data_IF_829750008495
#
_entry.id   IF_829750008495
#
_cell.length_a   1.000
_cell.length_b   1.000
_cell.length_c   1.000
_cell.angle_alpha   90.00
_cell.angle_beta   90.00
_cell.angle_gamma   90.00
#
_symmetry.space_group_name_H-M   'P 1'
#
loop_
_entity.id
_entity.type
_entity.pdbx_description
1 polymer ?
#
# COMPACT_ATOMS: atom_id res chain seq x y z
N UNK A 1 23.53 -15.38 -17.95
CA UNK A 1 22.26 -15.11 -16.90
C UNK A 1 21.44 -16.53 -16.81
N UNK A 2 20.83 -16.84 -15.58
CA UNK A 2 20.68 -18.40 -14.85
C UNK A 2 19.32 -18.40 -15.29
N UNK A 3 18.52 -19.60 -16.18
CA UNK A 3 17.49 -20.13 -16.65
C UNK A 3 16.79 -20.51 -15.48
N UNK A 4 15.66 -19.72 -14.65
CA UNK A 4 15.03 -20.46 -13.79
C UNK A 4 13.95 -20.82 -14.20
N UNK A 5 13.22 -21.37 -15.32
CA UNK A 5 12.21 -21.39 -16.12
C UNK A 5 11.00 -21.13 -16.63
N UNK A 6 9.65 -21.49 -16.26
CA UNK A 6 8.46 -21.12 -16.19
C UNK A 6 8.01 -21.03 -14.48
N UNK A 7 7.25 -20.21 -14.48
CA UNK A 7 6.61 -19.93 -13.21
C UNK A 7 5.45 -21.24 -13.50
N UNK A 8 4.87 -21.51 -12.36
CA UNK A 8 3.61 -22.40 -12.04
C UNK A 8 2.09 -21.39 -12.49
N UNK A 9 1.63 -21.19 -12.85
CA UNK A 9 -0.37 -20.69 -13.52
C UNK A 9 -0.41 -19.37 -12.25
N UNK A 10 -0.10 -19.88 -10.88
CA UNK A 10 -0.47 -18.72 -9.75
C UNK A 10 0.06 -17.74 -9.60
N UNK A 11 1.40 -17.85 -9.37
CA UNK A 11 2.59 -17.11 -9.10
C UNK A 11 2.93 -16.20 -10.43
N UNK A 12 2.59 -17.60 -11.76
CA UNK A 12 2.83 -16.21 -12.70
C UNK A 12 1.81 -14.82 -12.90
N UNK A 13 0.53 -15.90 -12.31
CA UNK A 13 -0.74 -14.19 -12.47
C UNK A 13 -0.25 -13.29 -12.01
N UNK A 14 -0.10 -13.37 -10.50
CA UNK A 14 -0.14 -12.36 -10.01
C UNK A 14 1.40 -11.35 -9.99
N UNK A 15 2.68 -12.05 -10.59
CA UNK A 15 3.81 -11.22 -10.76
C UNK A 15 3.18 -10.56 -12.04
N UNK A 16 2.30 -11.00 -13.56
CA UNK A 16 2.13 -10.66 -14.60
C UNK A 16 1.15 -9.19 -14.14
N UNK A 17 0.30 -8.97 -13.46
CA UNK A 17 -0.56 -7.96 -12.82
C UNK A 17 1.02 -6.85 -12.03
N UNK A 18 1.60 -7.45 -11.67
CA UNK A 18 2.41 -6.25 -11.02
C UNK A 18 2.98 -5.40 -12.13
N UNK A 19 3.57 -6.56 -13.07
CA UNK A 19 4.80 -5.95 -14.00
C UNK A 19 3.85 -5.24 -15.26
N UNK A 20 2.69 -5.73 -15.61
CA UNK A 20 2.05 -4.92 -16.68
C UNK A 20 1.89 -3.60 -16.06
N UNK A 21 1.47 -3.32 -14.68
CA UNK A 21 1.45 -2.02 -13.61
C UNK A 21 2.83 -1.17 -13.74
N UNK A 22 4.05 -1.89 -13.58
CA UNK A 22 5.39 -1.13 -13.86
C UNK A 22 5.84 -1.10 -15.35
N UNK A 23 5.43 -1.64 -16.24
CA UNK A 23 5.11 -1.17 -17.63
C UNK A 23 4.53 -0.26 -18.18
N UNK A 24 2.88 -0.20 -17.88
CA UNK A 24 2.54 1.20 -17.73
C UNK A 24 3.03 2.59 -17.59
N UNK A 25 3.59 2.04 -16.04
CA UNK A 25 4.20 3.10 -15.67
C UNK A 25 5.73 3.74 -16.25
N UNK A 26 6.27 2.82 -16.46
CA UNK A 26 7.29 3.32 -17.25
C UNK A 26 7.12 3.86 -18.61
N UNK A 27 6.52 3.12 -19.60
CA UNK A 27 6.03 4.04 -21.00
C UNK A 27 5.25 5.24 -20.65
N UNK A 28 4.41 5.35 -19.55
CA UNK A 28 3.83 6.49 -18.96
C UNK A 28 5.04 7.42 -18.97
N UNK A 29 5.70 7.10 -18.44
CA UNK A 29 7.26 8.24 -17.42
C UNK A 29 8.35 8.52 -18.48
N UNK A 30 8.39 7.66 -19.36
CA UNK A 30 9.18 8.00 -20.10
C UNK A 30 8.66 8.58 -21.85
N UNK A 31 7.31 8.52 -22.05
CA UNK A 31 6.73 9.37 -22.53
C UNK A 31 6.10 10.21 -22.54
N UNK A 32 6.02 11.14 -21.05
CA UNK A 32 4.89 11.61 -20.60
C UNK A 32 3.77 11.80 -20.95
N UNK A 33 2.86 10.30 -20.67
CA UNK A 33 1.66 10.13 -21.54
C UNK A 33 1.01 10.08 -19.99
N UNK A 34 0.26 10.91 -19.84
CA UNK A 34 -0.91 10.85 -18.52
C UNK A 34 -1.49 10.12 -18.92
N UNK A 35 -2.12 9.70 -19.83
CA UNK A 35 -3.11 8.53 -19.10
C UNK A 35 -2.90 7.28 -19.44
N UNK A 36 -1.62 6.55 -19.52
CA UNK A 36 -1.18 5.74 -19.64
C UNK A 36 -0.71 5.68 -18.29
N UNK A 37 -0.13 6.69 -17.34
CA UNK A 37 0.11 6.89 -15.79
C UNK A 37 -1.03 6.83 -15.22
N UNK A 38 -2.21 7.24 -15.26
CA UNK A 38 -3.27 6.96 -14.68
C UNK A 38 -4.14 5.49 -15.09
N UNK A 39 -3.63 4.99 -15.88
CA UNK A 39 -4.08 3.72 -16.39
C UNK A 39 -3.16 2.80 -15.53
N UNK A 40 -2.41 3.26 -14.93
CA UNK A 40 -0.84 2.68 -14.25
C UNK A 40 -2.02 2.23 -12.66
N UNK A 41 -2.11 3.81 -12.76
CA UNK A 41 -2.43 3.50 -11.25
C UNK A 41 -4.15 2.70 -10.90
N UNK A 42 -4.78 2.78 -11.51
CA UNK A 42 -5.79 1.78 -12.15
C UNK A 42 -5.17 0.17 -12.06
N UNK A 43 -4.54 -0.22 -12.28
CA UNK A 43 -4.27 -1.41 -12.72
C UNK A 43 -3.43 -2.34 -11.26
N UNK A 44 -3.05 -0.73 -10.31
CA UNK A 44 -2.39 -1.42 -9.17
C UNK A 44 -3.14 -2.14 -8.20
N UNK A 45 -3.46 -2.94 -7.79
CA UNK A 45 -4.51 -3.85 -7.03
C UNK A 45 -4.41 -3.09 -5.36
N UNK A 46 -3.77 -2.54 -5.00
CA UNK A 46 -3.66 -1.93 -3.93
C UNK A 46 -4.38 -0.19 -3.64
N UNK A 47 -4.37 0.59 -4.94
CA UNK A 47 -5.12 1.78 -5.16
C UNK A 47 -6.54 0.75 -5.65
N UNK A 48 -6.65 -0.02 -6.31
CA UNK A 48 -7.98 -0.50 -6.94
C UNK A 48 -8.69 -1.25 -6.09
N UNK A 49 -8.35 -1.34 -4.68
CA UNK A 49 -8.48 -1.85 -3.59
C UNK A 49 -9.81 -1.12 -2.76
N UNK A 50 -8.77 0.37 -2.63
CA UNK A 50 -8.92 1.57 -1.79
C UNK A 50 -9.99 2.60 -2.45
N UNK A 51 -9.42 2.69 -3.64
CA UNK A 51 -10.05 3.96 -4.86
C UNK A 51 -10.71 3.80 -5.69
N UNK A 52 -12.02 4.35 -6.04
CA UNK A 52 -12.29 4.33 -7.53
C UNK A 52 -11.75 5.19 -8.17
N UNK A 53 -12.11 5.37 -9.77
CA UNK A 53 -11.62 5.96 -10.68
C UNK A 53 -11.50 7.46 -10.75
N UNK A 54 -12.80 7.84 -9.80
CA UNK A 54 -12.39 9.71 -10.25
C UNK A 54 -11.65 9.98 -8.77
N UNK A 55 -11.60 9.40 -7.78
CA UNK A 55 -10.67 9.37 -6.31
C UNK A 55 -9.23 9.16 -7.27
N UNK A 56 -9.04 7.97 -8.02
CA UNK A 56 -8.14 7.51 -8.54
C UNK A 56 -7.31 9.30 -9.54
N UNK A 57 -8.01 9.42 -10.27
CA UNK A 57 -7.83 10.64 -11.01
C UNK A 57 -6.92 12.21 -10.53
N UNK A 58 -7.88 12.43 -8.81
CA UNK A 58 -7.50 13.67 -8.42
C UNK A 58 -6.29 13.00 -7.43
N UNK A 59 -6.34 11.48 -7.47
CA UNK A 59 -4.77 11.36 -6.37
C UNK A 59 -3.44 11.45 -7.54
N UNK A 60 -3.67 10.94 -8.86
CA UNK A 60 -2.56 11.37 -9.91
C UNK A 60 -2.28 13.03 -10.14
N UNK A 61 -3.53 13.79 -10.10
CA UNK A 61 -3.10 14.94 -10.21
C UNK A 61 -2.46 15.89 -9.03
N UNK A 62 -3.07 15.11 -8.33
CA UNK A 62 -2.26 16.15 -6.60
C UNK A 62 -0.56 15.35 -6.65
N UNK A 63 -0.55 14.35 -7.14
CA UNK A 63 0.62 13.17 -7.17
C UNK A 63 1.61 14.65 -8.45
N UNK A 64 1.00 14.46 -9.00
CA UNK A 64 1.45 15.50 -11.14
C UNK A 64 2.10 16.79 -10.24
N UNK A 65 1.25 17.79 -9.39
CA UNK A 65 1.67 18.86 -9.02
C UNK A 65 2.72 18.88 -7.68
N UNK A 66 2.28 18.43 -7.33
CA UNK A 66 3.57 18.02 -5.49
C UNK A 66 4.81 17.49 -6.01
N UNK A 67 5.31 16.63 -7.41
CA UNK A 67 6.47 16.41 -8.00
C UNK A 67 7.09 16.57 -9.34
N UNK A 68 6.45 18.08 -9.24
CA UNK A 68 6.24 18.71 -10.75
C UNK A 68 7.86 19.13 -10.98
N UNK A 69 9.01 19.11 -9.95
CA UNK A 69 10.52 19.30 -9.75
C UNK A 69 10.89 17.95 -10.49
N UNK A 70 10.09 16.83 -10.35
CA UNK A 70 11.09 15.55 -11.29
C UNK A 70 10.61 15.28 -12.01
N UNK A 71 9.43 15.69 -12.61
CA UNK A 71 8.29 15.38 -14.01
C UNK A 71 8.38 16.14 -14.96
N UNK A 72 9.47 16.70 -14.95
CA UNK A 72 9.49 18.10 -15.87
C UNK A 72 8.66 17.17 -17.82
N UNK A 73 8.61 16.28 -18.03
CA UNK A 73 8.36 15.75 -19.30
C UNK A 73 6.42 15.59 -19.02
N UNK A 74 5.47 15.74 -17.88
CA UNK A 74 4.37 15.75 -17.53
C UNK A 74 4.14 17.61 -17.50
N UNK A 75 4.73 18.04 -18.18
CA UNK A 75 4.47 19.49 -17.91
C UNK A 75 2.92 20.09 -18.19
N UNK A 76 2.33 19.39 -19.39
CA UNK A 76 1.33 20.09 -19.70
C UNK A 76 -0.11 19.57 -19.08
N UNK A 77 0.68 17.96 -18.60
CA UNK A 77 -0.79 17.37 -17.48
C UNK A 77 -0.42 18.14 -16.00
N UNK A 78 0.79 18.95 -15.97
CA UNK A 78 1.13 19.45 -14.46
C UNK A 78 0.25 20.64 -14.07
N UNK A 79 -0.21 21.40 -15.40
CA UNK A 79 -0.46 22.96 -15.48
C UNK A 79 -1.83 22.25 -15.93
N UNK A 80 -2.54 21.26 -16.32
CA UNK A 80 -3.95 21.04 -16.11
C UNK A 80 -4.50 20.93 -14.69
N UNK A 81 -3.65 19.95 -14.30
CA UNK A 81 -3.68 19.37 -12.96
C UNK A 81 -4.19 20.16 -11.74
N UNK A 82 -2.54 21.26 -12.00
CA UNK A 82 -3.17 22.43 -11.08
C UNK A 82 -3.88 23.21 -11.41
N UNK A 83 -5.20 23.49 -12.31
CA UNK A 83 -6.42 24.41 -13.01
C UNK A 83 -7.13 23.50 -12.23
N UNK A 84 -7.07 22.26 -12.14
CA UNK A 84 -8.27 21.84 -11.19
C UNK A 84 -8.22 21.47 -10.48
N UNK A 85 -7.20 21.47 -9.87
CA UNK A 85 -6.52 21.71 -8.37
C UNK A 85 -7.16 23.01 -7.68
N UNK A 86 -7.35 23.88 -8.62
CA UNK A 86 -7.89 25.13 -7.91
C UNK A 86 -8.97 25.72 -8.20
N UNK A 87 -10.00 25.29 -8.97
CA UNK A 87 -11.40 24.65 -8.96
C UNK A 87 -12.03 25.00 -8.20
N UNK A 88 -11.86 23.53 -7.15
CA UNK A 88 -12.67 23.85 -5.34
C UNK A 88 -13.44 22.77 -5.19
N UNK A 89 -14.28 21.86 -7.09
CA UNK A 89 -14.59 20.85 -6.66
C UNK A 89 -14.03 19.38 -6.46
N UNK A 90 -13.02 18.87 -5.39
CA UNK A 90 -12.06 18.28 -4.63
C UNK A 90 -13.02 17.17 -4.14
N UNK A 91 -13.32 15.90 -4.69
CA UNK A 91 -13.23 14.64 -3.56
C UNK A 91 -13.24 14.86 -2.31
N UNK A 92 -13.32 14.78 -1.20
CA UNK A 92 -13.41 14.38 0.40
C UNK A 92 -12.41 13.05 0.10
N UNK A 93 -11.30 13.59 1.32
CA UNK A 93 -10.82 11.93 1.62
C UNK A 93 -11.54 11.64 2.43
N UNK A 94 -11.31 10.35 3.04
CA UNK A 94 -12.36 9.41 3.67
C UNK A 94 -11.33 9.04 4.49
N UNK A 95 -12.17 9.18 6.17
CA UNK A 95 -10.85 8.94 7.25
C UNK A 95 -11.11 7.26 7.41
N UNK A 96 -9.68 6.21 7.21
CA UNK A 96 -10.22 4.56 7.08
C UNK A 96 -9.19 4.05 8.05
N UNK A 97 -10.08 3.24 8.90
CA UNK A 97 -8.82 2.71 10.01
C UNK A 97 -7.89 1.93 9.31
N UNK A 98 -8.52 0.82 8.27
CA UNK A 98 -8.20 -0.26 7.64
C UNK A 98 -8.84 -1.52 7.51
N UNK A 99 -8.76 -2.25 6.62
CA UNK A 99 -9.93 -3.61 6.78
C UNK A 99 -9.48 -5.10 7.71
N UNK A 100 -7.87 -4.89 7.91
CA UNK A 100 -7.53 -5.73 8.78
C UNK A 100 -6.56 -5.14 9.90
N UNK A 101 -7.27 -4.51 10.39
CA UNK A 101 -6.43 -3.81 12.17
C UNK A 101 -7.06 -4.78 13.22
N UNK A 102 -5.77 -5.21 13.68
CA UNK A 102 -5.89 -5.95 15.02
C UNK A 102 -6.05 -5.07 16.09
N UNK A 103 -7.42 -5.07 16.53
CA UNK A 103 -7.57 -4.10 18.18
C UNK A 103 -6.26 -4.11 19.28
N UNK A 104 -5.30 -3.27 19.27
CA UNK A 104 -4.24 -3.09 19.94
C UNK A 104 -4.79 -2.39 21.49
N UNK A 105 -4.75 -3.63 22.27
CA UNK A 105 -5.28 -3.40 23.45
C UNK A 105 -4.43 -2.11 24.47
N UNK A 106 -5.74 -1.63 25.07
CA UNK A 106 -5.15 -0.67 26.13
C UNK A 106 -4.14 -1.26 27.08
N UNK A 107 -3.41 -0.37 28.04
CA UNK A 107 -2.70 -0.71 29.06
C UNK A 107 -3.57 -1.28 30.48
N UNK A 108 -5.27 -0.59 30.63
CA UNK A 108 -5.97 -1.00 31.51
C UNK A 108 -6.69 -2.08 30.84
N UNK A 109 -6.98 -2.89 29.48
CA UNK A 109 -6.95 -4.21 29.10
C UNK A 109 -6.17 -5.18 29.48
N UNK A 110 -4.85 -4.47 29.26
CA UNK A 110 -3.42 -5.64 29.33
C UNK A 110 -3.63 -5.59 30.92
N UNK A 111 -3.80 -5.25 31.96
CA UNK A 111 -3.69 -5.27 33.75
C UNK A 111 -4.84 -6.15 33.69
N UNK A 112 -6.43 -5.89 33.43
CA UNK A 112 -7.32 -6.58 33.84
C UNK A 112 -7.20 -8.61 33.36
N UNK A 113 -6.15 -7.96 31.91
CA UNK A 113 -6.07 -9.85 31.75
C UNK A 113 -4.65 -10.14 32.48
N UNK A 114 -4.04 -9.30 33.08
CA UNK A 114 -2.19 -10.12 33.67
C UNK A 114 -2.60 -11.11 33.99
N UNK A 115 -3.73 -11.57 34.94
CA UNK A 115 -3.63 -12.93 35.81
C UNK A 115 -3.91 -14.28 34.80
N UNK A 116 -4.59 -13.89 33.56
CA UNK A 116 -5.04 -15.16 32.48
C UNK A 116 -3.89 -15.43 31.49
N UNK A 117 -2.81 -14.21 31.09
CA UNK A 117 -1.70 -13.79 30.43
C UNK A 117 -0.36 -14.65 30.99
N UNK A 118 -0.11 -14.50 32.53
CA UNK A 118 0.59 -14.62 33.68
C UNK A 118 0.07 -15.76 33.54
N UNK A 119 -1.17 -17.01 33.71
CA UNK A 119 -1.29 -18.26 33.31
C UNK A 119 -1.09 -18.95 32.07
N UNK A 120 -1.07 -18.16 31.17
CA UNK A 120 -0.85 -18.86 29.58
C UNK A 120 0.64 -18.76 29.33
N UNK A 121 1.04 -17.85 29.68
CA UNK A 121 2.82 -17.61 30.11
C UNK A 121 3.49 -18.69 30.68
N UNK A 122 3.10 -19.27 31.69
CA UNK A 122 3.33 -20.25 32.40
C UNK A 122 3.31 -21.74 32.34
N UNK A 123 1.94 -21.51 31.42
CA UNK A 123 1.90 -22.99 30.61
C UNK A 123 2.86 -23.36 29.14
N UNK A 124 3.35 -22.50 29.09
CA UNK A 124 3.73 -22.47 27.60
C UNK A 124 5.27 -22.70 28.21
N UNK A 125 5.55 -22.29 29.41
CA UNK A 125 6.93 -23.09 29.93
C UNK A 125 6.83 -24.57 29.92
N UNK A 126 7.53 -25.21 28.63
CA UNK A 126 7.43 -26.41 28.82
C UNK A 126 8.35 -27.06 29.89
N UNK A 127 9.25 -26.50 30.60
CA UNK A 127 10.18 -27.01 31.74
C UNK A 127 9.37 -26.45 32.79
N UNK A 128 8.21 -27.44 33.69
CA UNK A 128 7.11 -27.51 34.61
C UNK A 128 8.18 -27.17 35.77
N UNK A 129 9.33 -27.70 35.77
CA UNK A 129 10.11 -27.22 36.97
C UNK A 129 11.46 -27.04 36.48
N UNK A 130 12.09 -25.04 36.99
CA UNK A 130 13.81 -24.97 36.25
C UNK A 130 14.51 -25.62 37.55
N UNK A 131 15.60 -26.45 36.77
CA UNK A 131 16.67 -26.54 37.79
C UNK A 131 16.69 -25.49 38.70
N UNK A 132 17.46 -25.84 39.72
CA UNK A 132 18.26 -24.64 40.95
C UNK A 132 19.29 -24.45 40.18
N UNK A 133 19.37 -23.10 40.09
CA UNK A 133 21.10 -22.48 39.70
C UNK A 133 21.83 -22.96 40.47
N UNK A 134 22.67 -24.02 39.85
CA UNK A 134 24.07 -24.62 40.43
C UNK A 134 25.13 -23.59 40.52
N UNK A 135 25.39 -23.24 42.52
CA UNK A 135 26.50 -22.38 42.35
C UNK A 135 27.62 -22.58 41.85
#
# INVERSE_FOLDING_TARGET
>A
MPVVGELPMGPAAVCNVSVSVQRLAVEGAVHGDDMLLRQAFMMDPLVGAVCNPPEIWQMVDEMLVLQQQWLPQFKDAIESASIRMESGDLLPTREYQGAARVKTKTVEEMQENRDEANRNAGEADKAKERPAKQK
#
